data_IF_624058618494
#
_entry.id   IF_624058618494
#
_cell.length_a   1.000
_cell.length_b   1.000
_cell.length_c   1.000
_cell.angle_alpha   90.00
_cell.angle_beta   90.00
_cell.angle_gamma   90.00
#
_symmetry.space_group_name_H-M   'P 1'
#
loop_
_entity.id
_entity.type
_entity.pdbx_description
1 polymer ?
#
# COMPACT_ATOMS: atom_id res chain seq x y z
N UNK A 1 -3.50 -14.73 14.77
CA UNK A 1 -2.24 -13.85 14.55
C UNK A 1 -2.42 -12.75 13.95
N UNK A 2 -3.14 -12.86 12.66
CA UNK A 2 -3.20 -11.64 11.67
C UNK A 2 -3.93 -10.67 12.30
N UNK A 3 -5.33 -11.09 12.96
CA UNK A 3 -6.08 -10.67 14.11
C UNK A 3 -5.69 -9.77 15.57
N UNK A 4 -4.72 -10.58 16.05
CA UNK A 4 -3.77 -9.92 16.88
C UNK A 4 -3.01 -8.87 16.44
N UNK A 5 -2.22 -8.73 15.49
CA UNK A 5 -1.19 -7.90 14.78
C UNK A 5 -1.72 -6.71 14.26
N UNK A 6 -2.84 -7.11 13.80
CA UNK A 6 -4.10 -5.71 13.61
C UNK A 6 -4.42 -4.81 14.70
N UNK A 7 -4.75 -5.46 15.71
CA UNK A 7 -5.25 -4.69 16.72
C UNK A 7 -4.17 -4.01 17.85
N UNK A 8 -3.00 -5.02 17.78
CA UNK A 8 -1.88 -4.28 18.69
C UNK A 8 -1.20 -3.26 17.72
N UNK A 9 -1.54 -3.32 16.41
CA UNK A 9 -1.03 -1.83 15.98
C UNK A 9 -1.61 -0.83 16.06
N UNK A 10 -3.18 -1.13 15.72
CA UNK A 10 -4.30 0.12 16.22
C UNK A 10 -4.11 0.66 17.36
N UNK A 11 -4.03 -0.11 18.41
CA UNK A 11 -3.64 0.44 19.77
C UNK A 11 -2.43 0.76 20.16
N UNK A 12 -1.36 0.53 19.32
CA UNK A 12 -0.18 1.04 19.27
C UNK A 12 -0.34 2.37 18.63
N UNK A 13 -0.70 2.58 17.67
CA UNK A 13 -1.04 3.87 16.65
C UNK A 13 -1.65 5.07 17.77
N UNK A 14 -2.87 4.32 18.57
CA UNK A 14 -3.42 5.52 19.49
C UNK A 14 -2.58 5.44 20.21
N UNK A 15 -1.57 5.31 21.03
CA UNK A 15 -1.06 5.17 22.14
C UNK A 15 0.05 6.38 21.38
N UNK A 16 0.72 6.47 20.60
CA UNK A 16 2.29 7.14 20.08
C UNK A 16 1.73 8.09 19.26
N UNK A 17 0.44 8.12 18.91
CA UNK A 17 -0.53 9.42 18.03
C UNK A 17 -0.24 10.52 19.14
N UNK A 18 0.83 11.96 19.19
CA UNK A 18 0.76 12.68 20.10
C UNK A 18 0.49 13.84 19.51
N UNK A 19 1.65 14.37 18.58
CA UNK A 19 2.00 15.08 17.80
C UNK A 19 0.70 15.82 16.87
N UNK A 20 0.74 14.87 15.98
CA UNK A 20 -0.77 14.99 15.01
C UNK A 20 -1.92 14.30 15.20
N UNK A 21 -2.28 14.66 16.48
CA UNK A 21 -3.46 14.40 17.53
C UNK A 21 -4.44 14.93 16.17
N UNK A 22 -4.78 16.10 15.85
CA UNK A 22 -5.54 16.77 15.00
C UNK A 22 -6.38 15.91 13.89
N UNK A 23 -7.46 15.91 13.80
CA UNK A 23 -7.86 15.01 12.22
C UNK A 23 -7.26 15.90 11.13
N UNK A 24 -6.93 17.04 11.44
CA UNK A 24 -6.82 18.00 9.83
C UNK A 24 -5.31 17.57 9.67
N UNK A 25 -4.39 17.58 10.31
CA UNK A 25 -3.08 17.26 10.65
C UNK A 25 -3.00 15.91 10.22
N UNK A 26 -3.90 14.70 10.83
CA UNK A 26 -3.85 13.45 10.42
C UNK A 26 -3.79 13.25 8.92
N UNK A 27 -4.66 14.06 8.52
CA UNK A 27 -5.31 13.91 6.94
C UNK A 27 -4.45 14.41 5.90
N UNK A 28 -3.40 15.19 6.51
CA UNK A 28 -2.07 16.21 5.98
C UNK A 28 -0.98 14.96 5.58
N UNK A 29 -0.95 14.67 6.97
CA UNK A 29 0.11 13.64 6.84
C UNK A 29 -0.26 11.92 6.09
N UNK A 30 -1.10 11.73 6.36
CA UNK A 30 -1.54 10.65 5.30
C UNK A 30 -1.43 10.76 3.60
N UNK A 31 -1.37 12.02 3.40
CA UNK A 31 -1.26 12.32 2.20
C UNK A 31 0.15 12.64 1.91
N UNK A 32 0.77 13.29 3.06
CA UNK A 32 2.27 13.07 3.12
C UNK A 32 3.50 11.47 2.74
N UNK A 33 2.77 11.14 3.34
CA UNK A 33 3.06 9.78 3.68
C UNK A 33 2.74 9.03 2.18
N UNK A 34 2.04 8.73 1.95
CA UNK A 34 1.60 8.23 0.51
C UNK A 34 2.80 9.00 -0.81
N UNK A 35 3.11 10.37 -0.83
CA UNK A 35 4.22 10.93 -1.52
C UNK A 35 5.06 10.74 -1.21
N UNK A 36 5.53 10.23 0.08
CA UNK A 36 7.06 9.70 0.29
C UNK A 36 7.32 8.35 -0.28
N UNK A 37 5.86 7.36 -0.22
CA UNK A 37 6.21 5.91 -0.29
C UNK A 37 6.35 6.08 -2.32
N UNK A 38 5.53 6.76 -3.05
CA UNK A 38 6.01 7.32 -4.44
C UNK A 38 7.14 7.64 -4.42
N UNK A 39 7.84 8.28 -3.91
CA UNK A 39 9.49 8.80 -3.65
C UNK A 39 10.47 8.11 -3.62
N UNK A 40 10.07 6.78 -2.59
CA UNK A 40 10.89 5.69 -2.30
C UNK A 40 11.23 5.30 -4.03
N UNK A 41 10.17 4.89 -4.16
CA UNK A 41 9.76 3.75 -5.00
C UNK A 41 10.47 4.60 -6.22
N UNK A 42 10.49 5.82 -6.78
CA UNK A 42 11.14 6.66 -7.98
C UNK A 42 12.35 6.81 -7.46
N UNK A 43 12.75 6.90 -6.59
CA UNK A 43 14.10 6.98 -6.04
C UNK A 43 14.95 5.72 -6.25
N UNK A 44 14.17 4.71 -6.21
CA UNK A 44 14.95 3.67 -6.44
C UNK A 44 15.21 3.29 -7.64
N UNK A 45 14.69 3.86 -8.21
CA UNK A 45 14.65 3.65 -10.35
C UNK A 45 15.80 4.48 -10.57
N UNK A 46 15.45 5.95 -10.13
CA UNK A 46 16.45 6.89 -10.65
C UNK A 46 17.47 7.27 -10.34
N UNK A 47 17.98 6.91 -8.58
CA UNK A 47 19.07 7.20 -8.28
C UNK A 47 19.56 6.06 -7.76
N UNK A 48 18.98 5.02 -7.45
CA UNK A 48 20.10 3.63 -7.09
C UNK A 48 20.10 3.06 -8.42
N UNK A 49 19.37 2.41 -9.33
CA UNK A 49 18.72 1.86 -10.00
C UNK A 49 18.78 -0.09 -10.13
N UNK A 50 18.28 -0.07 -8.73
CA UNK A 50 18.50 -1.76 -8.49
C UNK A 50 16.69 -2.28 -8.63
N UNK A 51 15.73 -0.96 -9.45
CA UNK A 51 14.95 -1.49 -10.07
C UNK A 51 14.86 -0.20 -11.15
N UNK A 52 14.03 -1.14 -12.39
CA UNK A 52 13.72 -0.06 -13.45
C UNK A 52 12.38 -0.30 -14.21
N UNK A 53 11.95 0.63 -14.44
CA UNK A 53 11.09 0.58 -15.22
C UNK A 53 10.60 0.40 -17.15
N UNK A 54 10.45 -0.68 -17.59
CA UNK A 54 10.27 -1.07 -18.64
C UNK A 54 8.63 -1.05 -19.47
N UNK A 55 8.27 0.32 -20.11
CA UNK A 55 6.87 0.51 -19.96
C UNK A 55 6.78 0.25 -21.23
N UNK A 56 5.66 -0.58 -21.59
CA UNK A 56 5.43 -0.72 -23.24
C UNK A 56 3.90 -1.45 -23.47
N UNK A 57 3.30 -1.12 -24.27
CA UNK A 57 1.79 -1.53 -24.05
C UNK A 57 1.79 -3.64 -23.80
N UNK A 58 0.87 -3.12 -22.85
CA UNK A 58 0.55 -4.52 -23.04
C UNK A 58 -0.25 -5.56 -23.88
N UNK A 59 0.23 -6.59 -23.84
CA UNK A 59 0.15 -7.73 -25.02
C UNK A 59 -0.90 -8.88 -24.17
N UNK A 60 -1.67 -8.64 -24.77
CA UNK A 60 -2.85 -9.63 -24.19
C UNK A 60 -3.59 -10.51 -25.64
N UNK A 61 -3.66 -11.44 -25.33
CA UNK A 61 -4.07 -13.06 -26.13
C UNK A 61 -5.58 -12.53 -26.91
N UNK A 62 -6.30 -12.70 -27.64
CA UNK A 62 -7.66 -12.23 -27.95
C UNK A 62 -8.20 -13.38 -27.13
N UNK A 63 -7.85 -14.38 -27.17
CA UNK A 63 -8.49 -15.77 -26.00
C UNK A 63 -8.06 -15.87 -24.58
N UNK A 64 -7.74 -15.08 -24.08
CA UNK A 64 -7.31 -14.82 -22.42
C UNK A 64 -8.17 -14.90 -21.96
N UNK A 65 -8.36 -15.51 -21.12
CA UNK A 65 -9.61 -15.55 -19.92
C UNK A 65 -9.11 -14.82 -18.58
N UNK A 66 -10.03 -14.40 -17.64
CA UNK A 66 -9.82 -13.40 -17.14
C UNK A 66 -8.86 -14.30 -15.37
N UNK A 67 -8.95 -15.68 -15.71
CA UNK A 67 -8.58 -16.89 -14.46
C UNK A 67 -6.93 -16.83 -15.05
N UNK A 68 -6.58 -16.49 -15.72
CA UNK A 68 -5.73 -16.95 -16.86
C UNK A 68 -5.04 -14.95 -17.33
N UNK A 69 -5.41 -14.11 -17.35
CA UNK A 69 -5.45 -12.72 -17.62
C UNK A 69 -4.63 -12.07 -17.01
N UNK A 70 -3.58 -12.42 -15.80
CA UNK A 70 -2.48 -11.68 -14.89
C UNK A 70 -1.48 -12.11 -15.38
N UNK A 71 -1.42 -13.33 -16.40
CA UNK A 71 -0.32 -13.90 -16.62
C UNK A 71 0.19 -13.37 -17.81
N UNK A 72 -0.68 -12.94 -18.32
CA UNK A 72 0.10 -11.97 -19.26
C UNK A 72 0.05 -10.57 -19.65
N UNK A 73 -0.16 -9.88 -17.80
CA UNK A 73 0.03 -8.96 -17.92
C UNK A 73 1.17 -8.20 -16.77
N UNK A 74 2.22 -7.12 -17.57
CA UNK A 74 3.45 -6.91 -16.79
C UNK A 74 3.03 -5.65 -15.76
N UNK A 75 3.91 -6.44 -15.06
CA UNK A 75 4.24 -4.61 -14.40
C UNK A 75 5.11 -3.46 -14.35
N UNK A 76 5.75 -4.07 -15.32
CA UNK A 76 6.65 -3.02 -16.52
C UNK A 76 7.79 -3.18 -15.46
N UNK A 77 7.84 -3.24 -14.50
CA UNK A 77 9.01 -3.10 -13.00
C UNK A 77 10.17 -4.05 -13.42
N UNK A 78 11.20 -4.02 -13.35
CA UNK A 78 12.27 -4.75 -14.02
C UNK A 78 13.23 -5.13 -12.58
N UNK A 79 14.11 -5.78 -12.12
CA UNK A 79 14.83 -6.09 -11.18
C UNK A 79 14.56 -6.31 -9.62
N UNK A 80 15.01 -6.01 -8.58
CA UNK A 80 14.91 -6.45 -7.30
C UNK A 80 15.19 -5.28 -6.41
N UNK A 81 14.71 -5.12 -5.22
CA UNK A 81 14.99 -3.63 -4.51
C UNK A 81 16.50 -4.29 -3.87
N UNK A 82 17.34 -3.20 -3.53
CA UNK A 82 18.73 -3.58 -2.59
C UNK A 82 18.25 -3.50 -1.46
N UNK A 83 18.78 -3.65 -0.47
CA UNK A 83 18.56 -4.04 0.57
C UNK A 83 18.37 -2.70 1.08
N UNK A 84 19.39 -1.60 0.68
CA UNK A 84 19.19 -0.55 1.34
C UNK A 84 17.43 0.41 0.87
N UNK A 85 17.39 0.17 -0.33
CA UNK A 85 16.24 0.54 -0.84
C UNK A 85 14.61 -0.19 -0.32
N UNK A 86 14.97 -1.49 -0.40
CA UNK A 86 13.76 -2.25 0.43
C UNK A 86 13.98 -1.77 2.12
N UNK A 87 14.64 -0.93 2.75
CA UNK A 87 14.22 -0.50 4.12
C UNK A 87 13.92 0.77 4.12
N UNK A 88 14.11 1.42 2.99
CA UNK A 88 13.21 2.81 3.49
C UNK A 88 12.38 2.45 2.64
N UNK A 89 11.66 1.87 1.64
CA UNK A 89 10.69 1.19 1.19
C UNK A 89 9.21 0.99 1.94
N UNK A 90 10.43 -0.17 3.29
CA UNK A 90 9.37 -0.55 4.32
C UNK A 90 8.27 0.18 5.37
N UNK A 91 10.15 1.39 5.46
CA UNK A 91 9.65 2.73 6.43
C UNK A 91 8.56 3.58 6.03
N UNK A 92 8.79 3.95 4.52
CA UNK A 92 7.54 4.69 4.34
C UNK A 92 6.55 4.15 4.03
N UNK A 93 6.63 3.12 4.19
CA UNK A 93 5.10 1.90 3.78
C UNK A 93 4.16 2.26 5.32
N UNK A 94 5.33 1.92 6.03
CA UNK A 94 5.10 1.96 7.26
C UNK A 94 4.27 2.97 8.06
N UNK A 95 5.09 4.30 7.73
CA UNK A 95 4.43 5.27 7.47
C UNK A 95 3.37 5.64 7.29
N UNK A 96 2.79 5.19 5.95
CA UNK A 96 1.27 4.90 5.84
C UNK A 96 0.22 5.17 6.35
N UNK A 97 1.12 3.11 6.74
CA UNK A 97 0.10 2.51 7.25
C UNK A 97 -0.52 3.55 8.96
N UNK A 98 0.65 3.68 9.29
CA UNK A 98 0.16 4.62 10.50
C UNK A 98 -0.82 5.65 10.51
N UNK A 99 -0.75 6.54 9.66
CA UNK A 99 -1.35 7.49 9.26
C UNK A 99 -3.20 6.99 9.10
N UNK A 100 -3.02 6.24 8.35
CA UNK A 100 -4.08 5.44 8.16
C UNK A 100 -4.91 4.72 8.96
N UNK A 101 -4.13 4.32 9.79
CA UNK A 101 -4.90 3.83 11.18
C UNK A 101 -5.15 4.84 12.10
N UNK A 102 -4.11 5.99 12.23
CA UNK A 102 -4.70 7.40 13.21
C UNK A 102 -5.99 7.44 12.49
N UNK A 103 -6.04 7.83 10.86
CA UNK A 103 -8.07 8.05 10.89
C UNK A 103 -8.80 7.37 11.06
N UNK A 104 -8.48 5.84 11.36
CA UNK A 104 -9.50 4.49 11.90
C UNK A 104 -9.78 5.02 13.32
N UNK A 105 -8.67 5.30 13.95
CA UNK A 105 -9.16 5.84 15.44
C UNK A 105 -9.84 6.60 15.79
N UNK A 106 -9.67 7.91 15.01
CA UNK A 106 -10.28 9.17 14.79
C UNK A 106 -11.46 9.23 15.02
N UNK A 107 -12.05 8.38 13.76
CA UNK A 107 -13.07 8.32 13.16
C UNK A 107 -13.78 6.87 14.27
N UNK A 108 -13.28 6.54 14.81
CA UNK A 108 -14.09 5.52 15.72
C UNK A 108 -14.07 3.92 14.81
N UNK A 109 -13.29 3.85 13.64
CA UNK A 109 -13.53 2.58 12.95
C UNK A 109 -12.01 1.36 13.50
N UNK A 110 -12.55 0.26 13.67
CA UNK A 110 -11.44 -0.61 13.78
C UNK A 110 -10.87 -1.23 12.66
N UNK A 111 -9.54 -1.21 13.00
CA UNK A 111 -9.08 -1.39 11.30
C UNK A 111 -8.84 -2.95 10.59
N UNK A 112 -9.28 -3.96 11.44
CA UNK A 112 -9.36 -5.03 11.94
C UNK A 112 -11.11 -5.22 10.50
N UNK A 113 -11.82 -4.46 11.17
CA UNK A 113 -13.23 -4.77 9.99
C UNK A 113 -12.67 -3.80 8.71
N UNK A 114 -12.00 -3.09 8.69
CA UNK A 114 -12.08 -2.25 7.20
C UNK A 114 -11.22 -3.36 6.20
N UNK A 115 -9.84 -4.05 6.99
CA UNK A 115 -9.32 -4.85 6.32
C UNK A 115 -10.47 -6.69 5.69
N UNK A 116 -11.38 -6.77 6.51
CA UNK A 116 -12.00 -7.61 6.56
C UNK A 116 -13.22 -7.23 5.42
N UNK A 117 -13.55 -6.42 5.65
CA UNK A 117 -14.29 -5.57 4.35
C UNK A 117 -14.22 -5.59 3.27
N UNK A 118 -13.13 -5.01 3.28
CA UNK A 118 -11.93 -5.29 1.65
C UNK A 118 -11.68 -6.29 1.25
N UNK A 119 -11.01 -7.25 1.95
CA UNK A 119 -10.94 -8.82 1.89
C UNK A 119 -12.17 -9.31 0.72
N UNK A 120 -13.32 -9.27 1.35
CA UNK A 120 -14.60 -9.45 1.33
C UNK A 120 -14.86 -9.22 -0.33
N UNK A 121 -15.09 -7.45 -0.60
CA UNK A 121 -14.73 -6.71 -1.65
C UNK A 121 -14.02 -7.23 -2.54
N UNK A 122 -12.62 -7.63 -2.45
CA UNK A 122 -12.16 -8.14 -3.72
C UNK A 122 -12.32 -9.39 -4.24
N UNK A 123 -12.63 -10.29 -2.69
CA UNK A 123 -13.33 -11.77 -3.14
C UNK A 123 -14.49 -11.65 -4.04
N UNK A 124 -15.44 -10.94 -3.92
CA UNK A 124 -16.83 -11.21 -4.22
C UNK A 124 -17.08 -10.62 -5.31
N UNK A 125 -16.53 -9.32 -5.45
CA UNK A 125 -16.38 -8.40 -6.68
C UNK A 125 -15.06 -8.45 -7.78
N UNK A 126 -14.27 -9.09 -7.68
CA UNK A 126 -13.40 -9.82 -8.19
C UNK A 126 -12.97 -8.63 -9.48
N UNK A 127 -13.87 -9.05 -10.62
CA UNK A 127 -13.32 -8.69 -12.14
C UNK A 127 -13.98 -6.94 -12.25
N UNK A 128 -15.03 -6.51 -10.94
CA UNK A 128 -15.95 -5.84 -11.30
C UNK A 128 -15.27 -4.57 -10.69
N UNK A 129 -14.07 -4.87 -9.61
CA UNK A 129 -12.97 -3.49 -8.60
C UNK A 129 -11.85 -3.33 -9.96
N UNK A 130 -11.84 -4.28 -11.35
CA UNK A 130 -10.54 -3.62 -11.83
C UNK A 130 -10.16 -2.28 -12.20
N UNK A 131 -11.66 -1.32 -12.36
CA UNK A 131 -11.37 0.06 -12.46
C UNK A 131 -9.75 1.03 -11.94
#
# INVERSE_FOLDING_TARGET
LQEKSCTDFQLAVDDYLIRHRSILDVLTKHQEAAARVNRAVAKAVTECGCISIVAERQKIPADAEFNNLKAFMSSHLSGELCENCRDVLINELGHSLFYLTALCNLTGLDLQAVLQHETKNVRTLGIFNLS
#
